data_IF_885434896290
#
_entry.id   IF_885434896290
#
_cell.length_a   1.000
_cell.length_b   1.000
_cell.length_c   1.000
_cell.angle_alpha   90.00
_cell.angle_beta   90.00
_cell.angle_gamma   90.00
#
_symmetry.space_group_name_H-M   'P 1'
#
loop_
_entity.id
_entity.type
_entity.pdbx_description
1 polymer ?
#
# COMPACT_ATOMS: atom_id res chain seq x y z
N UNK A 1 -20.88 1.68 5.16
CA UNK A 1 -19.62 2.15 5.42
C UNK A 1 -19.11 3.10 4.31
N UNK A 2 -18.81 4.17 4.84
CA UNK A 2 -18.55 5.49 3.59
C UNK A 2 -16.85 5.01 3.21
N UNK A 3 -16.49 5.74 2.03
CA UNK A 3 -15.35 5.33 1.63
C UNK A 3 -14.29 6.44 0.99
N UNK A 4 -13.51 7.46 1.29
CA UNK A 4 -13.54 8.87 0.81
C UNK A 4 -11.84 8.42 0.67
N UNK A 5 -11.90 8.47 -0.57
CA UNK A 5 -10.36 8.51 -1.63
C UNK A 5 -9.86 9.97 -2.01
N UNK A 6 -8.41 10.42 -2.21
CA UNK A 6 -8.26 11.53 -2.90
C UNK A 6 -6.55 10.88 -3.36
N UNK A 7 -6.05 11.69 -4.61
CA UNK A 7 -4.91 11.03 -5.37
C UNK A 7 -3.95 12.34 -4.46
N UNK A 8 -2.45 11.70 -4.52
CA UNK A 8 -1.55 11.96 -3.55
C UNK A 8 -0.86 13.28 -4.94
N UNK A 9 -0.24 14.54 -3.98
CA UNK A 9 0.76 15.12 -4.57
C UNK A 9 1.45 14.69 -5.47
N UNK A 10 1.59 15.63 -6.80
CA UNK A 10 2.32 14.89 -8.27
C UNK A 10 3.68 14.89 -8.12
N UNK A 11 4.44 15.18 -7.03
CA UNK A 11 5.54 14.41 -6.47
C UNK A 11 5.66 13.46 -6.37
N UNK A 12 4.30 12.52 -5.34
CA UNK A 12 4.33 11.78 -4.86
C UNK A 12 3.75 10.10 -5.29
N UNK A 13 2.97 10.73 -6.66
CA UNK A 13 2.17 9.94 -7.51
C UNK A 13 3.38 8.71 -8.73
N UNK A 14 4.71 8.67 -8.39
CA UNK A 14 5.68 7.52 -8.65
C UNK A 14 5.72 6.42 -7.50
N UNK A 15 5.20 7.18 -5.72
CA UNK A 15 5.43 6.47 -4.81
C UNK A 15 4.04 5.93 -4.42
N UNK A 16 3.14 6.75 -4.45
CA UNK A 16 2.01 6.42 -3.36
C UNK A 16 0.91 6.87 -4.78
N UNK A 17 -0.46 5.68 -4.86
CA UNK A 17 -1.16 5.39 -5.27
C UNK A 17 -2.43 6.64 -5.44
N UNK A 18 -2.33 6.50 -3.96
CA UNK A 18 -3.79 7.03 -3.53
C UNK A 18 -3.52 7.05 -1.75
N UNK A 19 -4.52 8.24 -1.04
CA UNK A 19 -4.94 8.31 0.31
C UNK A 19 -6.38 7.67 0.37
N UNK A 20 -7.15 6.69 1.31
CA UNK A 20 -8.14 6.97 1.23
C UNK A 20 -8.45 6.43 3.35
N UNK A 21 -9.61 6.73 3.50
CA UNK A 21 -10.42 6.90 4.68
C UNK A 21 -11.56 5.89 4.65
N UNK A 22 -11.87 4.80 5.62
CA UNK A 22 -13.06 4.31 5.80
C UNK A 22 -13.79 4.37 6.89
N UNK A 23 -15.30 4.33 7.06
CA UNK A 23 -15.74 4.86 8.02
C UNK A 23 -17.06 3.85 8.15
N UNK A 24 -17.23 3.58 9.54
CA UNK A 24 -18.74 3.32 9.20
C UNK A 24 -19.13 2.19 10.72
N UNK A 25 -20.20 1.78 10.45
CA UNK A 25 -20.84 1.06 11.88
C UNK A 25 -21.04 -0.86 11.43
N UNK A 26 -20.57 -1.05 12.00
CA UNK A 26 -20.41 -2.88 11.78
C UNK A 26 -21.40 -3.21 12.34
N UNK A 27 -21.90 -3.14 13.06
CA UNK A 27 -22.85 -3.86 13.58
C UNK A 27 -22.19 -5.39 14.76
N UNK A 28 -23.35 -6.00 15.29
CA UNK A 28 -23.16 -6.99 15.92
C UNK A 28 -22.54 -8.49 15.58
N UNK A 29 -22.91 -8.46 14.06
CA UNK A 29 -23.01 -9.76 13.15
C UNK A 29 -21.21 -9.89 12.86
N UNK A 30 -20.81 -10.89 12.94
CA UNK A 30 -19.04 -10.43 12.11
C UNK A 30 -19.76 -11.04 10.73
N UNK A 31 -18.81 -10.25 10.10
CA UNK A 31 -18.72 -9.92 8.59
C UNK A 31 -17.54 -10.49 8.33
N UNK A 32 -17.21 -11.47 7.23
CA UNK A 32 -15.93 -12.00 6.82
C UNK A 32 -15.92 -11.64 4.95
N UNK A 33 -14.86 -10.99 4.87
CA UNK A 33 -14.51 -10.85 3.37
C UNK A 33 -12.63 -11.91 2.94
N UNK A 34 -12.80 -12.29 1.94
CA UNK A 34 -11.58 -12.55 1.42
C UNK A 34 -10.31 -11.40 0.89
N UNK A 35 -9.37 -11.45 1.35
CA UNK A 35 -8.13 -10.51 0.95
C UNK A 35 -7.81 -10.51 -0.42
N UNK A 36 -8.24 -9.34 -1.05
CA UNK A 36 -8.01 -8.95 -2.46
C UNK A 36 -6.59 -9.13 -2.89
N UNK A 37 -6.34 -10.59 -3.97
CA UNK A 37 -5.20 -10.58 -4.45
C UNK A 37 -4.40 -9.28 -5.33
N UNK A 38 -3.57 -8.62 -5.05
CA UNK A 38 -3.25 -6.98 -5.40
C UNK A 38 -1.78 -6.87 -5.62
N UNK A 39 -1.04 -6.07 -6.45
CA UNK A 39 0.43 -6.08 -6.16
C UNK A 39 0.74 -4.98 -5.44
N UNK A 40 0.36 -4.28 -5.24
CA UNK A 40 0.12 -2.97 -4.26
C UNK A 40 0.43 -3.17 -2.59
N UNK A 41 1.02 -2.51 -2.31
CA UNK A 41 1.25 -2.42 -0.72
C UNK A 41 0.52 -0.93 0.37
N UNK A 42 -0.03 -1.36 0.91
CA UNK A 42 -1.34 -0.69 1.99
C UNK A 42 -0.26 -0.36 2.97
N UNK A 43 -0.05 0.76 3.52
CA UNK A 43 0.02 0.72 5.37
C UNK A 43 -1.44 1.59 5.99
N UNK A 44 -2.27 0.90 6.50
CA UNK A 44 -3.35 1.35 7.38
C UNK A 44 -3.20 1.28 8.60
N UNK A 45 -3.61 2.49 9.05
CA UNK A 45 -3.57 2.71 10.42
C UNK A 45 -4.91 3.09 11.11
N UNK A 46 -5.46 2.31 12.03
CA UNK A 46 -6.62 2.30 12.48
C UNK A 46 -6.69 2.97 13.42
N UNK A 47 -8.15 4.24 13.24
CA UNK A 47 -8.08 5.29 14.00
C UNK A 47 -9.63 4.78 15.33
N UNK A 48 -9.49 3.95 15.11
CA UNK A 48 -10.35 2.80 16.10
C UNK A 48 -10.16 1.22 16.25
N UNK A 49 -11.10 0.38 16.63
CA UNK A 49 -10.40 -1.10 16.86
C UNK A 49 -9.84 -1.81 15.75
N UNK A 50 -8.80 -2.30 15.70
CA UNK A 50 -8.37 -2.94 14.81
C UNK A 50 -9.21 -4.22 14.15
N UNK A 51 -9.02 -4.47 12.70
CA UNK A 51 -9.78 -5.64 12.42
C UNK A 51 -8.75 -7.08 12.87
N UNK A 52 -9.32 -8.06 12.83
CA UNK A 52 -9.06 -9.27 12.53
C UNK A 52 -8.77 -9.96 11.86
N UNK A 53 -8.35 -10.94 11.39
CA UNK A 53 -7.74 -11.64 10.50
C UNK A 53 -7.18 -12.86 10.63
N UNK A 54 -7.68 -14.15 9.95
CA UNK A 54 -7.04 -15.15 9.87
C UNK A 54 -6.59 -15.23 8.22
N UNK A 55 -5.21 -16.47 8.39
CA UNK A 55 -4.24 -16.54 7.20
C UNK A 55 -4.59 -18.77 7.45
N UNK A 56 -4.97 -19.05 6.09
CA UNK A 56 -5.32 -20.22 6.01
C UNK A 56 -6.35 -21.00 7.15
N UNK A 57 -5.97 -21.89 7.57
CA UNK A 57 -6.61 -22.37 8.74
C UNK A 57 -6.42 -21.78 10.22
N UNK A 58 -5.40 -21.36 10.12
CA UNK A 58 -4.82 -20.41 11.37
C UNK A 58 -5.40 -20.07 12.39
N UNK A 59 -5.40 -19.93 13.35
CA UNK A 59 -6.00 -19.20 14.43
C UNK A 59 -6.43 -17.38 13.86
N UNK A 60 -7.65 -16.79 14.64
CA UNK A 60 -7.63 -15.81 14.12
C UNK A 60 -7.44 -15.11 15.07
N UNK A 61 -6.52 -13.71 14.70
CA UNK A 61 -5.40 -13.17 14.95
C UNK A 61 -6.15 -11.06 15.09
N UNK A 62 -6.12 -10.74 16.17
CA UNK A 62 -5.91 -9.31 15.90
C UNK A 62 -4.99 -8.50 15.27
N UNK A 63 -5.39 -7.74 14.17
CA UNK A 63 -4.52 -6.97 13.18
C UNK A 63 -3.85 -6.24 14.23
N UNK A 64 -2.50 -5.59 14.19
CA UNK A 64 -1.39 -4.44 14.68
C UNK A 64 -2.24 -3.19 14.02
N UNK A 65 -2.24 -2.31 15.75
CA UNK A 65 -3.23 -0.84 15.32
C UNK A 65 -2.81 -0.06 14.10
N UNK A 66 -1.59 -0.42 13.99
CA UNK A 66 -0.87 0.28 12.39
C UNK A 66 -0.24 -1.21 11.52
N UNK A 67 -0.66 -1.06 10.27
CA UNK A 67 -0.30 -2.31 9.62
C UNK A 67 0.54 -1.82 8.50
N UNK A 68 1.98 -2.85 7.91
CA UNK A 68 2.19 -2.59 6.63
C UNK A 68 1.37 -3.99 5.69
N UNK A 69 0.88 -3.95 4.77
CA UNK A 69 0.01 -5.60 4.34
C UNK A 69 0.42 -5.17 3.13
N UNK A 70 1.53 -6.12 2.81
CA UNK A 70 2.53 -6.32 1.37
C UNK A 70 1.65 -7.11 0.55
N UNK A 71 2.39 -7.60 -0.89
CA UNK A 71 1.77 -7.53 -1.80
C UNK A 71 1.03 -9.02 -1.69
N UNK A 72 -0.32 -9.17 -2.50
CA UNK A 72 -1.29 -10.43 -1.93
C UNK A 72 -1.20 -10.88 -3.51
N UNK A 73 -0.79 -12.16 -3.05
CA UNK A 73 -0.68 -12.96 -4.50
C UNK A 73 -1.52 -13.76 -4.41
N UNK A 74 -2.49 -14.34 -3.23
CA UNK A 74 -3.04 -15.49 -3.02
C UNK A 74 -4.41 -15.01 -2.59
N UNK A 75 -5.33 -15.61 -2.45
CA UNK A 75 -6.65 -15.47 -1.37
C UNK A 75 -6.66 -16.36 -0.54
N UNK A 76 -5.34 -16.39 0.34
CA UNK A 76 -5.04 -16.79 1.70
C UNK A 76 -5.85 -16.77 2.39
N UNK A 77 -5.93 -14.88 2.67
CA UNK A 77 -6.50 -14.37 4.08
C UNK A 77 -7.64 -14.20 4.23
N UNK A 78 -8.20 -14.54 4.99
CA UNK A 78 -9.59 -13.51 5.31
C UNK A 78 -9.48 -12.80 6.25
N UNK A 79 -10.22 -11.52 5.86
CA UNK A 79 -10.57 -10.12 7.15
C UNK A 79 -11.96 -10.68 7.91
N UNK A 80 -11.89 -10.36 9.31
CA UNK A 80 -12.90 -10.82 9.89
C UNK A 80 -13.22 -9.22 10.54
N UNK A 81 -14.16 -8.56 10.44
CA UNK A 81 -15.15 -7.44 10.83
C UNK A 81 -15.98 -7.60 11.71
N UNK A 82 -16.12 -7.06 13.21
CA UNK A 82 -17.17 -6.57 13.71
C UNK A 82 -16.55 -5.78 14.93
N UNK A 83 -18.20 -5.17 15.46
CA UNK A 83 -17.83 -4.14 16.46
C UNK A 83 -19.10 -3.11 15.99
N UNK A 84 -18.53 -2.18 17.03
CA UNK A 84 -19.26 -0.29 16.60
C UNK A 84 -18.81 0.04 15.06
N UNK A 85 -17.91 0.55 15.27
CA UNK A 85 -17.03 1.47 14.36
C UNK A 85 -15.68 0.96 13.50
N UNK A 86 -15.36 0.67 12.63
CA UNK A 86 -14.81 0.79 12.02
C UNK A 86 -13.75 2.32 11.45
N UNK A 87 -12.93 2.63 11.62
CA UNK A 87 -12.46 3.66 10.93
C UNK A 87 -10.57 3.19 10.86
N UNK A 88 -10.55 3.41 9.54
CA UNK A 88 -9.07 3.38 8.74
C UNK A 88 -8.53 4.15 7.97
N UNK A 89 -7.42 5.05 8.24
CA UNK A 89 -6.83 5.63 7.08
C UNK A 89 -5.47 4.99 6.56
N UNK A 90 -5.32 4.73 5.05
CA UNK A 90 -4.47 4.14 4.41
C UNK A 90 -4.15 4.82 3.66
N UNK A 91 -2.86 4.40 3.37
CA UNK A 91 -2.01 4.67 2.29
C UNK A 91 -1.53 3.80 1.05
N UNK A 92 -2.20 3.74 0.19
CA UNK A 92 -1.91 2.60 -0.80
C UNK A 92 -0.82 2.83 -2.04
N UNK A 93 0.27 2.16 -1.97
CA UNK A 93 1.51 2.80 -2.79
C UNK A 93 1.42 2.07 -3.90
N UNK A 94 2.31 2.24 -4.70
CA UNK A 94 2.71 1.20 -6.02
C UNK A 94 3.33 0.55 -5.88
N UNK A 95 3.28 -0.53 -6.68
CA UNK A 95 3.64 -1.74 -6.34
C UNK A 95 5.11 -1.85 -5.67
N UNK A 96 5.93 -0.73 -6.43
CA UNK A 96 7.45 -0.95 -5.90
C UNK A 96 7.72 0.83 -4.86
N UNK A 97 6.35 1.22 -4.67
CA UNK A 97 6.42 2.33 -3.42
C UNK A 97 7.00 2.36 -2.39
N UNK A 98 6.65 1.28 -2.01
CA UNK A 98 7.19 1.36 -0.46
C UNK A 98 8.78 0.56 -0.97
N UNK A 99 9.40 -0.30 -1.47
CA UNK A 99 10.25 -0.74 -1.77
C UNK A 99 11.57 0.75 -1.65
N UNK A 100 11.19 1.69 -2.28
CA UNK A 100 11.90 2.81 -2.89
C UNK A 100 11.55 3.50 -1.49
N UNK A 101 10.61 3.77 -0.84
CA UNK A 101 10.53 4.89 0.24
C UNK A 101 11.45 4.21 1.62
N UNK A 102 11.84 2.71 1.53
CA UNK A 102 12.51 2.47 3.08
C UNK A 102 13.70 1.20 2.68
N UNK A 103 13.63 1.18 1.27
CA UNK A 103 14.73 -0.03 0.89
C UNK A 103 14.56 -1.65 1.07
N UNK A 104 13.67 -1.65 1.92
CA UNK A 104 12.85 -3.44 2.31
C UNK A 104 12.91 -4.08 1.05
N UNK A 105 13.26 -5.61 0.91
CA UNK A 105 12.55 -6.27 -0.09
C UNK A 105 11.10 -6.77 0.19
N UNK A 106 10.45 -6.51 -0.67
CA UNK A 106 8.83 -6.79 -1.14
C UNK A 106 8.64 -8.07 -0.75
N UNK A 107 9.79 -9.48 -1.34
CA UNK A 107 9.17 -10.68 -1.35
C UNK A 107 8.85 -11.26 0.20
N UNK A 108 9.78 -10.94 1.25
CA UNK A 108 9.62 -10.53 2.81
C UNK A 108 8.23 -10.34 3.24
N UNK A 109 7.44 -9.45 2.19
CA UNK A 109 6.15 -9.35 2.91
C UNK A 109 4.73 -10.04 2.07
N UNK A 110 5.64 -10.50 1.30
CA UNK A 110 4.35 -11.39 -0.08
C UNK A 110 3.42 -12.11 1.16
N UNK A 111 1.89 -11.88 0.93
CA UNK A 111 0.76 -12.51 1.86
C UNK A 111 0.94 -12.41 3.16
N UNK A 112 1.87 -11.38 3.92
CA UNK A 112 1.32 -10.80 5.18
C UNK A 112 1.31 -9.57 5.70
N UNK A 113 0.83 -9.42 6.66
CA UNK A 113 0.49 -8.02 7.80
C UNK A 113 1.70 -8.25 8.87
N UNK A 114 2.15 -7.06 8.82
CA UNK A 114 3.18 -7.17 9.78
C UNK A 114 3.07 -5.58 10.34
N UNK A 115 3.10 -4.91 11.83
CA UNK A 115 3.15 -4.23 12.53
C UNK A 115 4.01 -2.99 12.18
N UNK A 116 3.50 -1.50 11.45
CA UNK A 116 4.38 -0.60 10.63
C UNK A 116 5.60 -0.16 11.48
N UNK A 117 5.50 -0.47 13.18
CA UNK A 117 6.80 -0.33 13.15
C UNK A 117 7.67 -1.17 13.32
N UNK A 118 7.47 -2.23 13.05
CA UNK A 118 8.62 -3.25 12.86
C UNK A 118 9.34 -3.20 11.26
N UNK A 119 8.39 -2.68 10.37
CA UNK A 119 9.11 -1.89 8.95
C UNK A 119 9.19 -1.05 9.07
N UNK A 120 9.04 -0.21 9.72
CA UNK A 120 9.14 1.65 9.25
C UNK A 120 10.59 1.93 10.82
N UNK A 121 10.53 0.97 11.43
CA UNK A 121 11.11 1.37 12.84
C UNK A 121 10.84 2.59 13.16
N UNK A 122 12.13 3.67 13.41
CA UNK A 122 11.85 5.27 14.07
C UNK A 122 11.05 5.80 13.45
N UNK A 123 10.64 5.36 12.09
CA UNK A 123 10.03 6.55 11.31
C UNK A 123 8.35 6.30 11.21
N UNK A 124 8.07 5.35 12.06
CA UNK A 124 6.91 4.69 12.30
C UNK A 124 5.93 6.04 12.65
N UNK A 125 6.63 5.74 14.34
CA UNK A 125 5.98 7.20 15.20
C UNK A 125 5.21 8.43 14.91
N UNK A 126 6.49 8.91 13.80
CA UNK A 126 6.18 10.46 13.47
C UNK A 126 4.65 10.20 12.35
N UNK A 127 4.40 9.52 11.69
CA UNK A 127 3.37 9.59 10.63
C UNK A 127 2.17 8.81 11.25
N UNK A 128 2.50 7.95 12.53
CA UNK A 128 1.02 7.10 13.23
C UNK A 128 0.79 8.56 14.32
N UNK A 129 1.07 8.97 14.64
CA UNK A 129 1.06 10.42 15.26
C UNK A 129 0.40 11.78 14.76
N UNK A 130 1.05 11.73 13.91
CA UNK A 130 0.53 12.95 13.02
C UNK A 130 -0.94 12.61 12.29
N UNK A 131 -0.81 11.44 11.91
CA UNK A 131 -2.15 10.82 11.14
C UNK A 131 -3.44 11.06 12.77
N UNK A 132 -3.00 10.34 13.65
CA UNK A 132 -4.22 9.92 14.35
C UNK A 132 -4.42 11.37 15.28
N UNK A 133 -3.57 12.37 15.10
CA UNK A 133 -3.90 13.75 15.78
C UNK A 133 -4.74 14.46 14.93
N UNK A 134 -4.84 14.03 13.54
CA UNK A 134 -5.09 15.35 12.69
C UNK A 134 -7.06 14.85 12.78
N UNK A 135 -7.60 16.35 12.92
CA UNK A 135 -9.13 16.39 12.92
C UNK A 135 -9.77 15.51 11.85
N UNK A 136 -9.53 15.26 10.52
CA UNK A 136 -10.49 15.37 9.23
C UNK A 136 -9.31 14.38 8.50
N UNK A 137 -10.06 14.38 7.38
CA UNK A 137 -9.06 13.40 5.99
C UNK A 137 -8.11 14.25 5.49
N UNK A 138 -8.72 15.84 4.80
CA UNK A 138 -7.54 16.72 4.69
C UNK A 138 -6.35 16.74 5.08
N UNK A 139 -6.76 16.15 6.72
CA UNK A 139 -5.47 17.24 7.61
C UNK A 139 -4.58 15.68 7.47
N UNK A 140 -4.94 14.13 7.56
CA UNK A 140 -4.42 13.45 7.38
C UNK A 140 -3.55 13.33 6.36
N UNK A 141 -4.13 13.44 5.54
CA UNK A 141 -3.68 12.99 3.74
C UNK A 141 -2.48 14.32 3.97
N UNK A 142 -2.58 15.08 4.39
CA UNK A 142 -1.66 16.68 4.21
C UNK A 142 -0.28 16.55 5.32
N UNK A 143 -0.71 14.92 6.79
CA UNK A 143 0.15 14.70 7.32
C UNK A 143 1.29 13.69 6.62
N UNK A 144 0.20 12.89 6.20
CA UNK A 144 1.10 11.74 5.14
C UNK A 144 1.96 12.03 4.50
N UNK A 145 1.52 13.33 3.55
CA UNK A 145 1.99 14.05 2.22
C UNK A 145 3.66 14.66 3.17
N UNK A 146 3.34 14.78 4.17
CA UNK A 146 4.71 15.90 4.84
C UNK A 146 5.74 14.50 4.99
N UNK A 147 5.23 13.42 5.40
CA UNK A 147 6.01 12.48 5.86
C UNK A 147 6.64 12.09 4.96
N UNK A 148 5.83 11.81 4.01
CA UNK A 148 6.55 11.08 2.23
C UNK A 148 7.44 11.80 1.65
N UNK A 149 7.57 13.39 2.11
CA UNK A 149 8.39 13.91 1.41
C UNK A 149 9.45 13.71 2.42
N UNK A 150 9.62 13.75 3.49
CA UNK A 150 10.67 13.46 4.14
C UNK A 150 11.60 12.27 3.97
N UNK A 151 10.75 11.41 3.62
CA UNK A 151 11.04 9.82 3.78
C UNK A 151 11.99 9.55 2.45
N UNK A 152 11.30 10.09 1.55
CA UNK A 152 11.67 10.07 -0.03
C UNK A 152 13.06 11.20 -0.10
N UNK A 153 13.44 12.59 0.38
CA UNK A 153 14.45 12.91 0.42
C UNK A 153 15.57 12.12 0.89
N UNK A 154 15.24 11.27 1.83
CA UNK A 154 16.47 10.66 2.81
C UNK A 154 16.62 8.98 1.82
N UNK A 155 15.80 8.36 0.62
CA UNK A 155 16.02 7.83 0.11
C UNK A 155 16.19 7.42 -1.79
N UNK A 156 16.96 6.07 -1.47
CA UNK A 156 17.86 6.38 -2.89
C UNK A 156 16.73 6.63 -4.08
N UNK A 157 17.61 7.05 -5.43
CA UNK A 157 17.06 7.07 -6.53
C UNK A 157 15.97 5.68 -7.40
N UNK A 158 15.35 6.32 -7.99
CA UNK A 158 14.60 4.98 -8.60
C UNK A 158 15.23 4.23 -9.46
N UNK A 159 14.80 2.46 -9.07
CA UNK A 159 15.51 1.70 -9.50
C UNK A 159 14.63 1.49 -10.93
N UNK A 160 15.02 0.73 -11.99
CA UNK A 160 14.47 0.25 -13.29
C UNK A 160 13.28 -0.91 -12.76
N UNK A 161 13.21 -1.69 -11.56
CA UNK A 161 12.28 -2.47 -11.24
C UNK A 161 10.88 -1.43 -10.80
N UNK A 162 11.21 -0.29 -10.39
CA UNK A 162 9.99 0.47 -9.72
C UNK A 162 9.39 1.34 -11.52
N UNK A 163 9.89 1.36 -12.35
CA UNK A 163 10.08 2.02 -13.85
C UNK A 163 9.00 0.90 -14.20
N UNK A 164 9.77 -0.23 -14.59
CA UNK A 164 8.75 -1.45 -15.51
C UNK A 164 7.67 -1.80 -14.19
N UNK A 165 7.49 -1.77 -12.74
CA UNK A 165 6.56 -1.64 -12.52
C UNK A 165 5.20 -1.52 -13.08
N UNK A 166 5.16 0.14 -12.64
CA UNK A 166 4.71 1.32 -13.40
C UNK A 166 4.05 0.94 -14.59
N UNK A 167 5.16 0.86 -15.49
CA UNK A 167 4.28 0.54 -16.87
C UNK A 167 3.39 -1.54 -17.43
N UNK A 168 4.05 -2.33 -16.38
CA UNK A 168 2.91 -3.65 -16.72
C UNK A 168 1.87 -2.95 -16.59
N UNK A 169 1.51 -2.35 -15.19
CA UNK A 169 0.25 -2.13 -14.68
C UNK A 169 -0.40 -1.33 -15.64
N UNK A 170 -0.06 0.24 -15.91
CA UNK A 170 -0.86 1.25 -16.89
C UNK A 170 -1.01 0.71 -18.39
N UNK A 171 -0.27 -0.41 -18.95
CA UNK A 171 -0.61 -1.10 -19.98
C UNK A 171 -0.72 -2.72 -20.23
N UNK A 172 -1.81 -2.93 -18.78
CA UNK A 172 -2.00 -4.46 -18.05
C UNK A 172 -1.11 -5.53 -18.70
N UNK A 173 0.09 -5.25 -18.86
CA UNK A 173 0.91 -6.62 -19.35
C UNK A 173 1.35 -6.55 -21.07
N UNK A 174 0.20 -5.31 -21.58
CA UNK A 174 0.47 -5.21 -22.80
C UNK A 174 1.46 -4.35 -23.25
N UNK A 175 3.11 -4.53 -23.25
CA UNK A 175 4.45 -4.12 -23.35
C UNK A 175 4.07 -3.48 -25.25
N UNK A 176 4.21 -2.47 -25.86
CA UNK A 176 4.48 -2.36 -27.14
C UNK A 176 5.78 -3.22 -27.41
N UNK A 177 5.02 -3.92 -28.37
CA UNK A 177 6.43 -4.65 -29.23
C UNK A 177 7.39 -3.84 -29.40
N UNK A 178 8.82 -4.77 -29.42
CA UNK A 178 10.17 -4.23 -29.87
C UNK A 178 9.99 -3.32 -31.25
N UNK A 179 10.43 -2.06 -31.51
CA UNK A 179 10.64 -2.07 -33.01
C UNK A 179 11.03 -2.81 -33.28
N UNK A 180 10.75 -3.79 -34.51
CA UNK A 180 11.76 -4.95 -35.36
C UNK A 180 13.09 -3.82 -35.69
N UNK A 181 14.13 -3.35 -35.43
CA UNK A 181 15.39 -3.07 -35.83
C UNK A 181 15.31 -3.70 -37.36
N UNK A 182 14.95 -3.07 -38.21
CA UNK A 182 15.12 -3.31 -39.54
C UNK A 182 16.44 -3.90 -39.92
N UNK A 183 16.70 -5.19 -40.64
CA UNK A 183 18.59 -5.66 -40.89
C UNK A 183 18.35 -4.98 -41.98
N UNK A 184 19.21 -3.83 -42.02
CA UNK A 184 20.00 -3.16 -43.31
C UNK A 184 20.88 -4.46 -43.78
N UNK A 185 20.21 -5.14 -44.87
CA UNK A 185 20.55 -5.63 -45.52
C UNK A 185 21.45 -5.08 -46.35
N UNK A 186 23.13 -4.66 -46.14
CA UNK A 186 23.84 -3.92 -47.07
C UNK A 186 24.64 -4.88 -48.48
N UNK A 187 23.78 -5.02 -49.33
CA UNK A 187 25.05 -5.05 -50.02
C UNK A 187 25.87 -4.92 -50.50
N UNK A 188 27.32 -5.55 -50.53
CA UNK A 188 28.41 -5.51 -51.17
C UNK A 188 28.68 -5.38 -52.57
N UNK A 189 29.06 -4.47 -53.02
CA UNK A 189 29.25 -4.55 -54.24
C UNK A 189 30.41 -4.58 -54.88
#
# INVERSE_FOLDING_TARGET
>A
MEITRTLPHPTLRGVVRSFGERRGTLGPTERSWPLTVRPHQIIDIFLKEPLRFQIEERNLQRSPEEVVVGPQVSRRAQIYVSGDELHTFNILFQPAGLNRLIGIDMTSLVNKGVAARDILGKHAIPLIDAVRSAPNFSSRVAAAERWLGIMLNSSAAEDGIGVASRLLIATRGRAPGRPTLGCCSGRLN
#
